data_IF_602499436642
#
_entry.id   IF_602499436642
#
_cell.length_a   1.000
_cell.length_b   1.000
_cell.length_c   1.000
_cell.angle_alpha   90.00
_cell.angle_beta   90.00
_cell.angle_gamma   90.00
#
_symmetry.space_group_name_H-M   'P 1'
#
loop_
_entity.id
_entity.type
_entity.pdbx_description
1 polymer ?
#
# COMPACT_ATOMS: atom_id res chain seq x y z
N UNK A 1 -21.11 1.54 -2.48
CA UNK A 1 -21.00 3.51 -3.43
C UNK A 1 -19.71 3.06 -3.52
N UNK A 2 -19.76 4.12 -5.39
CA UNK A 2 -18.94 4.04 -5.87
C UNK A 2 -18.64 5.86 -5.99
N UNK A 3 -17.62 6.67 -5.77
CA UNK A 3 -17.06 7.83 -6.07
C UNK A 3 -16.95 8.10 -7.18
N UNK A 4 -17.04 8.85 -8.66
CA UNK A 4 -16.60 9.33 -9.99
C UNK A 4 -16.19 10.89 -10.18
N UNK A 5 -15.04 10.50 -10.87
CA UNK A 5 -15.10 12.32 -11.62
C UNK A 5 -14.57 11.75 -13.52
N UNK A 6 -15.03 12.59 -13.67
CA UNK A 6 -14.98 12.45 -15.01
C UNK A 6 -13.44 13.42 -15.60
N UNK A 7 -12.54 12.86 -16.43
CA UNK A 7 -11.47 13.22 -16.61
C UNK A 7 -11.25 13.55 -17.83
N UNK A 8 -11.88 13.14 -19.18
CA UNK A 8 -12.04 13.71 -20.03
C UNK A 8 -13.67 13.59 -20.91
N UNK A 9 -14.06 13.21 -22.46
CA UNK A 9 -14.84 13.13 -22.79
C UNK A 9 -15.43 11.59 -22.96
N UNK A 10 -14.27 10.80 -23.15
CA UNK A 10 -14.47 9.04 -22.76
C UNK A 10 -14.13 8.44 -21.56
N UNK A 11 -13.71 8.78 -20.22
CA UNK A 11 -13.09 8.11 -18.95
C UNK A 11 -13.53 9.03 -17.98
N UNK A 12 -13.44 8.11 -16.93
CA UNK A 12 -13.60 8.42 -15.74
C UNK A 12 -13.02 8.14 -15.00
N UNK A 13 -12.54 8.58 -13.57
CA UNK A 13 -12.10 8.31 -12.31
C UNK A 13 -12.68 7.70 -11.49
N UNK A 14 -12.62 6.63 -11.09
CA UNK A 14 -13.83 5.97 -10.43
C UNK A 14 -12.91 5.48 -8.81
N UNK A 15 -13.83 5.62 -7.84
CA UNK A 15 -12.86 5.13 -6.27
C UNK A 15 -14.11 4.25 -6.00
N UNK A 16 -13.77 2.51 -6.09
CA UNK A 16 -14.80 1.35 -5.08
C UNK A 16 -14.45 1.56 -4.19
N UNK A 17 -15.00 2.83 -3.04
CA UNK A 17 -14.87 1.86 -1.68
C UNK A 17 -14.43 0.95 -1.17
N UNK A 18 -15.67 -0.09 -1.23
CA UNK A 18 -15.68 -1.55 -0.24
C UNK A 18 -14.31 -2.27 -0.62
N UNK A 19 -13.99 -1.79 -1.97
CA UNK A 19 -12.41 -2.78 -2.29
C UNK A 19 -11.22 -1.72 -1.97
N UNK A 20 -11.18 -0.52 -1.59
CA UNK A 20 -10.18 0.73 -1.61
C UNK A 20 -9.38 0.34 -2.45
N UNK A 21 -9.87 0.45 -4.03
CA UNK A 21 -9.48 0.84 -5.49
C UNK A 21 -9.53 1.75 -6.32
N UNK A 22 -8.85 2.59 -7.10
CA UNK A 22 -9.45 3.39 -7.83
C UNK A 22 -8.96 2.92 -8.90
N UNK A 23 -9.66 3.70 -10.43
CA UNK A 23 -9.91 2.71 -11.90
C UNK A 23 -10.05 3.86 -12.63
N UNK A 24 -9.29 3.81 -13.49
CA UNK A 24 -9.71 5.12 -14.82
C UNK A 24 -10.59 3.64 -15.92
N UNK A 25 -11.72 4.07 -16.00
CA UNK A 25 -12.17 3.22 -17.30
C UNK A 25 -13.43 4.32 -18.05
N UNK A 26 -13.36 3.52 -19.19
CA UNK A 26 -14.48 3.51 -20.30
C UNK A 26 -15.94 4.20 -19.64
N UNK A 27 -16.78 5.32 -20.42
CA UNK A 27 -17.99 5.76 -20.33
C UNK A 27 -18.67 3.97 -20.11
N UNK A 28 -18.42 3.36 -20.96
CA UNK A 28 -19.41 2.23 -21.38
C UNK A 28 -18.79 0.84 -19.95
N UNK A 29 -17.77 1.20 -19.53
CA UNK A 29 -17.21 0.24 -18.02
C UNK A 29 -17.88 0.99 -17.27
N UNK A 30 -18.08 2.36 -17.21
CA UNK A 30 -18.51 3.03 -16.16
C UNK A 30 -20.18 2.33 -16.08
N UNK A 31 -20.87 2.53 -16.78
CA UNK A 31 -22.22 2.28 -16.50
C UNK A 31 -22.15 0.68 -16.31
N UNK A 32 -21.61 -0.21 -16.27
CA UNK A 32 -21.42 -1.53 -16.26
C UNK A 32 -21.50 -1.79 -14.44
N UNK A 33 -20.21 -1.01 -14.27
CA UNK A 33 -19.91 -1.08 -13.01
C UNK A 33 -20.80 0.03 -12.27
N UNK A 34 -21.56 0.83 -12.22
CA UNK A 34 -22.92 1.44 -11.72
C UNK A 34 -24.24 0.97 -11.85
N UNK A 35 -24.55 0.12 -12.63
CA UNK A 35 -25.47 -1.41 -13.02
C UNK A 35 -25.38 -2.25 -11.62
N UNK A 36 -24.23 -2.84 -11.72
CA UNK A 36 -23.82 -3.74 -11.05
C UNK A 36 -23.63 -2.93 -9.25
N UNK A 37 -23.48 -2.09 -8.87
CA UNK A 37 -23.66 -1.72 -7.92
C UNK A 37 -25.03 -1.26 -7.68
N UNK A 38 -25.87 -0.39 -8.31
CA UNK A 38 -27.39 -0.52 -8.16
C UNK A 38 -28.30 -1.10 -7.89
N UNK A 39 -27.97 -2.37 -8.83
CA UNK A 39 -28.95 -3.78 -8.73
C UNK A 39 -28.50 -4.60 -8.10
N UNK A 40 -29.97 -5.64 -7.95
CA UNK A 40 -30.02 -6.79 -7.17
C UNK A 40 -28.97 -7.76 -7.69
N UNK A 41 -28.12 -8.93 -7.75
CA UNK A 41 -27.73 -10.01 -8.13
C UNK A 41 -28.16 -10.19 -9.53
N UNK A 42 -29.76 -10.66 -8.92
CA UNK A 42 -30.76 -11.03 -10.17
C UNK A 42 -30.71 -9.82 -11.25
N UNK A 43 -31.26 -8.75 -10.99
CA UNK A 43 -31.60 -7.40 -12.03
C UNK A 43 -30.41 -7.66 -12.60
N UNK A 44 -29.29 -7.46 -11.97
CA UNK A 44 -27.80 -7.18 -12.64
C UNK A 44 -27.52 -8.59 -13.90
N UNK A 45 -27.78 -9.42 -13.76
CA UNK A 45 -27.62 -11.28 -14.62
C UNK A 45 -28.74 -10.94 -15.58
N UNK A 46 -30.19 -9.80 -15.57
CA UNK A 46 -31.05 -9.77 -16.50
C UNK A 46 -30.24 -8.87 -17.50
N UNK A 47 -30.09 -7.77 -16.43
CA UNK A 47 -29.37 -6.63 -17.59
C UNK A 47 -28.31 -6.87 -18.25
N UNK A 48 -27.29 -8.05 -17.79
CA UNK A 48 -26.65 -8.67 -18.88
C UNK A 48 -26.85 -9.32 -19.61
N UNK A 49 -28.03 -9.99 -19.67
CA UNK A 49 -28.65 -10.90 -20.94
C UNK A 49 -29.25 -9.95 -21.60
N UNK A 50 -29.84 -9.16 -21.37
CA UNK A 50 -30.73 -8.08 -22.53
C UNK A 50 -29.84 -7.04 -23.10
N UNK A 51 -28.23 -7.18 -22.36
CA UNK A 51 -27.47 -6.19 -23.52
C UNK A 51 -26.51 -6.38 -23.70
N UNK A 52 -25.96 -7.74 -23.43
CA UNK A 52 -24.52 -8.51 -23.63
C UNK A 52 -24.72 -9.34 -23.67
N UNK A 53 -26.24 -10.36 -24.68
CA UNK A 53 -25.96 -11.53 -24.84
C UNK A 53 -24.93 -12.73 -24.88
N UNK A 54 -24.23 -12.75 -25.80
CA UNK A 54 -22.67 -13.51 -26.01
C UNK A 54 -21.84 -13.41 -25.13
N UNK A 55 -21.72 -12.55 -23.94
CA UNK A 55 -20.61 -12.04 -22.88
C UNK A 55 -21.17 -11.92 -21.48
N UNK A 56 -22.48 -12.11 -21.02
CA UNK A 56 -22.86 -11.40 -19.92
C UNK A 56 -21.91 -12.42 -18.94
N UNK A 57 -22.31 -13.34 -19.04
CA UNK A 57 -21.43 -14.54 -18.12
C UNK A 57 -19.57 -14.35 -17.75
N UNK A 58 -19.17 -14.00 -18.93
CA UNK A 58 -17.33 -13.20 -18.99
C UNK A 58 -18.01 -11.68 -18.23
N UNK A 59 -18.22 -10.63 -18.40
CA UNK A 59 -18.57 -10.04 -17.96
C UNK A 59 -19.03 -9.61 -16.25
N UNK A 60 -20.02 -10.61 -16.19
CA UNK A 60 -20.28 -10.90 -14.64
C UNK A 60 -19.04 -11.33 -13.63
N UNK A 61 -18.69 -12.23 -14.55
CA UNK A 61 -17.17 -13.04 -13.92
C UNK A 61 -15.73 -11.51 -13.62
N UNK A 62 -15.63 -10.99 -14.39
CA UNK A 62 -14.76 -10.08 -14.40
C UNK A 62 -15.25 -9.01 -13.47
N UNK A 63 -16.18 -8.35 -13.26
CA UNK A 63 -16.94 -7.29 -12.43
C UNK A 63 -17.29 -7.74 -11.27
N UNK A 64 -17.36 -9.29 -11.09
CA UNK A 64 -17.39 -9.96 -9.47
C UNK A 64 -15.61 -9.54 -8.91
N UNK A 65 -14.80 -9.82 -9.76
CA UNK A 65 -13.28 -9.48 -9.39
C UNK A 65 -13.22 -7.67 -8.91
N UNK A 66 -13.69 -6.80 -9.67
CA UNK A 66 -13.38 -6.09 -9.54
C UNK A 66 -13.87 -5.37 -7.63
N UNK A 67 -14.70 -6.25 -7.16
CA UNK A 67 -15.75 -5.79 -6.05
C UNK A 67 -14.88 -6.76 -5.12
N UNK A 68 -14.52 -8.20 -5.54
CA UNK A 68 -13.83 -9.36 -4.77
C UNK A 68 -12.59 -8.39 -3.64
N UNK A 69 -12.45 -8.39 -2.79
CA UNK A 69 -10.96 -8.35 -2.09
C UNK A 69 -10.11 -9.94 -2.53
N UNK A 70 -9.72 -9.54 -3.23
CA UNK A 70 -8.98 -11.19 -3.22
C UNK A 70 -7.54 -11.17 -1.97
N UNK A 71 -8.36 -10.94 -0.83
CA UNK A 71 -8.04 -11.17 0.33
C UNK A 71 -7.77 -12.82 0.66
N UNK A 72 -7.29 -13.77 -0.06
CA UNK A 72 -6.86 -15.13 0.71
C UNK A 72 -6.54 -14.78 2.30
N UNK A 73 -7.38 -14.41 3.15
CA UNK A 73 -6.65 -14.42 4.52
C UNK A 73 -6.22 -15.60 4.94
N UNK A 74 -4.82 -15.35 5.08
CA UNK A 74 -4.54 -16.88 5.60
C UNK A 74 -5.26 -16.63 7.24
N UNK A 75 -6.00 -17.43 7.69
CA UNK A 75 -6.18 -17.80 8.72
C UNK A 75 -5.02 -17.54 9.98
N UNK A 76 -5.01 -16.21 10.34
CA UNK A 76 -3.56 -16.03 11.00
C UNK A 76 -3.51 -16.66 12.41
N UNK A 77 -4.66 -17.29 13.17
CA UNK A 77 -4.74 -17.65 14.35
C UNK A 77 -4.49 -19.16 14.06
N UNK A 78 -4.71 -19.61 13.01
CA UNK A 78 -4.55 -21.15 12.84
C UNK A 78 -2.88 -21.48 12.48
N UNK A 79 -2.21 -20.76 12.08
CA UNK A 79 -0.80 -20.70 12.12
C UNK A 79 0.00 -20.77 13.18
N UNK A 80 0.91 -21.58 14.20
CA UNK A 80 2.00 -21.79 15.44
C UNK A 80 2.71 -21.09 14.42
N UNK A 81 3.39 -20.01 15.26
CA UNK A 81 4.96 -19.86 14.71
C UNK A 81 6.24 -20.48 16.40
N UNK A 82 7.04 -21.19 16.02
CA UNK A 82 7.67 -21.20 16.87
C UNK A 82 9.02 -20.14 17.10
N UNK A 83 9.28 -19.77 18.65
CA UNK A 83 9.91 -18.92 18.86
C UNK A 83 11.41 -19.17 18.00
N UNK A 84 12.08 -18.63 17.18
CA UNK A 84 13.75 -19.04 16.17
C UNK A 84 14.49 -18.82 18.03
N UNK A 85 15.15 -19.93 16.98
CA UNK A 85 16.65 -20.05 17.70
C UNK A 85 17.30 -19.26 17.62
N UNK A 86 17.92 -18.49 16.50
CA UNK A 86 18.81 -17.33 16.47
C UNK A 86 17.93 -16.25 16.18
N UNK A 87 18.24 -15.06 17.01
CA UNK A 87 17.28 -13.94 16.84
C UNK A 87 18.41 -12.68 16.49
N UNK A 88 17.99 -11.86 15.28
CA UNK A 88 19.04 -10.71 15.41
C UNK A 88 18.40 -9.40 15.83
N UNK A 89 18.94 -8.52 16.19
CA UNK A 89 17.96 -7.05 16.53
C UNK A 89 18.54 -5.39 15.77
N UNK A 90 17.65 -5.21 15.39
CA UNK A 90 18.18 -3.79 15.10
C UNK A 90 17.36 -2.49 15.39
N UNK A 91 18.09 -1.90 16.12
CA UNK A 91 17.77 -0.21 16.85
C UNK A 91 17.91 0.68 16.17
N UNK A 92 16.58 1.68 15.87
CA UNK A 92 16.48 2.85 15.01
C UNK A 92 16.40 4.21 16.02
N UNK A 93 15.83 5.04 15.81
CA UNK A 93 15.97 6.29 16.28
C UNK A 93 15.23 6.80 14.94
N UNK A 94 13.80 7.33 15.14
CA UNK A 94 12.99 8.02 13.85
C UNK A 94 12.43 9.43 15.15
N UNK A 95 13.10 10.46 14.92
CA UNK A 95 12.82 11.57 16.08
C UNK A 95 12.86 11.39 17.14
N UNK A 96 11.60 11.54 17.98
CA UNK A 96 11.90 11.08 19.61
C UNK A 96 12.00 9.48 20.06
N UNK A 97 11.56 9.27 18.76
CA UNK A 97 10.98 7.74 19.32
C UNK A 97 12.12 6.79 19.13
N UNK A 98 12.22 5.80 19.71
CA UNK A 98 13.18 4.38 19.76
C UNK A 98 12.31 3.15 19.19
N UNK A 99 12.99 2.57 18.39
CA UNK A 99 12.53 1.23 18.15
C UNK A 99 13.21 -0.43 17.90
N UNK A 100 12.93 -0.80 17.57
CA UNK A 100 13.39 -2.20 17.72
C UNK A 100 12.92 -2.89 16.95
N UNK A 101 13.65 -3.43 15.72
CA UNK A 101 13.25 -5.16 14.98
C UNK A 101 13.57 -6.00 15.71
N UNK A 102 13.30 -7.09 16.00
CA UNK A 102 13.60 -8.24 16.28
C UNK A 102 13.11 -9.43 15.05
N UNK A 103 14.00 -10.13 14.41
CA UNK A 103 14.26 -10.75 13.12
C UNK A 103 14.86 -11.68 13.16
N UNK A 104 14.81 -13.31 11.86
CA UNK A 104 15.79 -14.60 12.60
C UNK A 104 16.38 -14.40 10.57
N UNK A 105 16.14 -13.76 10.13
CA UNK A 105 15.81 -13.76 8.46
C UNK A 105 15.92 -12.27 7.47
N UNK A 106 17.54 -11.94 7.52
CA UNK A 106 17.48 -10.82 6.50
C UNK A 106 17.26 -10.28 5.59
N UNK A 107 17.05 -11.41 4.98
CA UNK A 107 16.74 -11.49 3.38
C UNK A 107 14.96 -10.75 2.96
N UNK A 108 14.27 -11.26 4.71
CA UNK A 108 13.20 -10.71 4.36
C UNK A 108 12.88 -9.27 4.55
N UNK A 109 13.56 -9.09 5.41
CA UNK A 109 13.36 -7.40 5.95
C UNK A 109 14.85 -6.40 5.24
N UNK A 110 15.53 -6.97 3.88
CA UNK A 110 16.30 -6.58 4.00
C UNK A 110 15.70 -5.09 3.18
N UNK A 111 14.95 -5.03 2.78
CA UNK A 111 14.90 -3.86 2.08
C UNK A 111 14.16 -2.69 2.83
N UNK A 112 13.44 -3.09 4.18
CA UNK A 112 13.25 -2.41 5.08
C UNK A 112 14.62 -1.93 5.78
N UNK A 113 15.85 -2.52 6.30
CA UNK A 113 16.68 -2.70 6.72
C UNK A 113 17.40 -1.20 5.90
N UNK A 114 17.97 -1.89 4.86
CA UNK A 114 18.33 -0.66 4.09
C UNK A 114 17.92 0.74 3.97
N UNK A 115 16.44 1.54 4.06
CA UNK A 115 15.57 2.60 4.34
C UNK A 115 16.18 2.84 5.61
N UNK A 116 16.33 1.96 6.81
CA UNK A 116 16.54 2.91 8.10
C UNK A 116 17.75 3.11 8.82
N UNK A 117 18.94 2.37 7.46
CA UNK A 117 19.97 1.52 8.28
C UNK A 117 20.75 3.11 8.48
N UNK A 118 20.55 4.58 8.06
CA UNK A 118 21.32 5.56 8.25
C UNK A 118 20.47 6.21 9.77
N UNK A 119 19.49 5.14 9.95
CA UNK A 119 18.64 5.56 11.66
C UNK A 119 19.41 4.58 12.67
N UNK A 120 20.62 4.00 12.63
CA UNK A 120 20.53 2.80 13.36
C UNK A 120 21.51 3.72 14.82
N UNK A 121 20.82 3.04 16.12
CA UNK A 121 21.27 3.68 17.11
C UNK A 121 21.71 2.71 18.33
N UNK A 122 22.26 2.73 19.17
CA UNK A 122 22.57 2.20 20.36
C UNK A 122 21.48 2.42 21.48
N UNK A 123 20.47 2.19 21.70
CA UNK A 123 19.12 2.15 22.77
C UNK A 123 19.25 1.72 23.78
N UNK A 124 18.83 2.11 24.90
CA UNK A 124 18.30 1.59 26.42
C UNK A 124 16.90 1.44 26.55
N UNK A 125 16.36 2.48 25.99
CA UNK A 125 14.94 2.70 26.31
C UNK A 125 14.25 2.73 24.99
N UNK A 126 13.71 1.23 24.85
CA UNK A 126 12.43 1.14 23.56
C UNK A 126 10.97 1.88 23.90
N UNK A 127 10.43 2.22 22.61
CA UNK A 127 9.58 2.91 22.50
C UNK A 127 8.43 1.91 21.62
N UNK A 128 9.28 1.44 21.20
CA UNK A 128 8.36 0.26 20.26
C UNK A 128 8.90 -0.97 20.03
N UNK A 129 8.84 -2.28 19.98
CA UNK A 129 9.16 -3.63 19.51
C UNK A 129 8.26 -3.92 18.08
N UNK A 130 9.19 -4.46 17.06
CA UNK A 130 8.36 -4.85 16.03
C UNK A 130 9.00 -6.40 15.94
N UNK A 131 8.34 -7.65 15.48
CA UNK A 131 8.69 -8.81 15.10
C UNK A 131 8.64 -9.25 14.23
N UNK A 132 9.78 -9.78 13.43
CA UNK A 132 9.30 -10.53 12.15
C UNK A 132 10.26 -11.81 11.97
N UNK A 133 9.37 -12.77 12.11
CA UNK A 133 9.60 -13.84 12.31
C UNK A 133 9.45 -14.88 10.82
N UNK A 134 10.17 -15.75 10.84
CA UNK A 134 10.36 -16.49 8.74
C UNK A 134 10.18 -17.73 9.36
N UNK A 135 9.50 -18.31 8.28
CA UNK A 135 9.79 -19.70 8.13
C UNK A 135 9.80 -20.47 7.35
N UNK A 136 10.06 -21.48 6.28
CA UNK A 136 10.01 -21.64 4.95
C UNK A 136 8.70 -21.72 3.75
N UNK A 137 7.44 -21.02 5.03
CA UNK A 137 6.56 -21.16 4.34
C UNK A 137 5.62 -19.67 4.28
N UNK A 138 6.01 -19.17 5.48
CA UNK A 138 5.18 -18.15 6.14
C UNK A 138 6.24 -17.11 6.84
N UNK A 139 5.88 -15.83 6.94
CA UNK A 139 6.74 -14.31 7.94
C UNK A 139 5.38 -14.30 8.61
N UNK A 140 5.92 -14.15 9.88
CA UNK A 140 5.25 -12.90 10.79
C UNK A 140 5.68 -12.04 11.27
N UNK A 141 4.49 -11.29 10.97
CA UNK A 141 4.82 -9.86 11.58
C UNK A 141 3.82 -9.24 12.95
N UNK A 142 4.04 -8.92 14.04
CA UNK A 142 4.06 -8.84 14.85
C UNK A 142 4.25 -7.20 15.34
N UNK A 143 2.95 -6.30 15.15
CA UNK A 143 3.15 -4.84 15.56
C UNK A 143 2.36 -4.35 16.94
N UNK A 144 2.91 -4.39 17.83
CA UNK A 144 2.36 -3.51 19.02
C UNK A 144 1.11 -5.09 19.24
N UNK A 145 -0.38 -4.94 19.34
CA UNK A 145 -1.33 -5.49 19.92
C UNK A 145 -1.82 -6.60 18.23
N UNK A 146 -1.01 -5.99 17.23
CA UNK A 146 -1.49 -6.78 15.65
C UNK A 146 -0.69 -7.68 15.16
N UNK A 147 -1.08 -9.38 15.13
CA UNK A 147 -0.38 -10.33 14.51
C UNK A 147 -1.05 -10.24 12.95
N UNK A 148 0.34 -10.38 12.10
CA UNK A 148 -0.17 -10.49 10.90
C UNK A 148 0.47 -12.21 10.21
N UNK A 149 -0.01 -12.50 9.10
CA UNK A 149 0.74 -13.30 8.81
C UNK A 149 0.58 -13.51 7.04
N UNK A 150 1.94 -13.81 6.31
CA UNK A 150 1.76 -13.33 5.02
C UNK A 150 3.08 -14.95 4.66
N UNK A 151 2.69 -15.39 3.72
CA UNK A 151 3.79 -16.38 2.31
C UNK A 151 4.48 -15.85 2.42
N UNK A 152 5.89 -16.50 2.31
CA UNK A 152 7.19 -16.13 2.13
C UNK A 152 7.25 -15.17 0.92
N UNK A 153 6.77 -15.45 0.34
CA UNK A 153 6.69 -15.05 -1.56
C UNK A 153 6.28 -13.24 -1.20
N UNK A 154 5.60 -13.38 -0.39
CA UNK A 154 4.66 -11.73 -0.02
C UNK A 154 5.78 -11.07 1.00
N UNK A 155 6.57 -11.26 1.45
CA UNK A 155 7.67 -10.35 2.38
C UNK A 155 7.81 -9.10 1.71
N UNK A 156 7.61 -8.44 0.60
CA UNK A 156 7.42 -6.74 0.01
C UNK A 156 6.21 -6.30 0.67
N UNK A 157 4.97 -7.24 0.92
CA UNK A 157 3.97 -6.52 1.52
C UNK A 157 4.38 -6.36 2.73
N UNK A 158 4.73 -7.21 3.28
CA UNK A 158 5.72 -7.02 5.28
C UNK A 158 6.30 -5.68 5.20
N UNK A 159 6.77 -5.92 4.11
CA UNK A 159 8.13 -4.25 4.68
C UNK A 159 7.58 -3.08 4.42
N UNK A 160 6.33 -3.26 3.80
CA UNK A 160 4.98 -2.03 3.35
C UNK A 160 4.99 -2.05 4.24
N UNK A 161 3.86 -2.81 5.27
CA UNK A 161 3.56 -2.62 6.44
C UNK A 161 4.16 -2.24 7.62
N UNK A 162 5.61 -2.56 7.73
CA UNK A 162 6.15 -1.68 8.79
C UNK A 162 6.64 -0.31 8.21
N UNK A 163 7.21 0.00 7.30
CA UNK A 163 7.20 1.56 6.60
C UNK A 163 5.70 2.26 7.33
N UNK A 164 4.52 1.81 6.02
CA UNK A 164 3.27 1.84 6.63
C UNK A 164 2.97 2.49 8.25
N UNK A 165 3.54 1.94 9.19
CA UNK A 165 3.25 1.77 10.44
C UNK A 165 4.12 2.62 11.25
N UNK A 166 5.27 2.74 10.74
CA UNK A 166 6.34 3.83 11.62
C UNK A 166 6.20 5.21 10.82
N UNK A 167 5.64 5.52 9.88
CA UNK A 167 4.74 6.53 9.12
C UNK A 167 3.67 6.85 9.91
N UNK A 168 2.76 6.19 10.20
CA UNK A 168 1.38 6.33 11.03
C UNK A 168 1.91 6.55 12.27
N UNK A 169 2.98 6.15 12.82
CA UNK A 169 3.24 6.36 14.28
C UNK A 169 3.89 7.91 14.19
N UNK A 170 4.77 7.94 13.08
CA UNK A 170 5.70 9.37 13.07
C UNK A 170 4.83 10.63 13.24
N UNK A 171 3.90 10.43 12.44
CA UNK A 171 2.60 11.43 11.97
C UNK A 171 1.36 11.33 13.35
N UNK A 172 1.56 10.71 13.88
CA UNK A 172 0.42 10.22 15.02
C UNK A 172 -1.15 10.08 14.13
N UNK A 173 -0.87 9.31 13.25
CA UNK A 173 -2.16 9.48 12.21
C UNK A 173 -2.42 7.53 12.31
N UNK A 174 -3.63 7.20 12.69
CA UNK A 174 -4.17 6.24 12.54
C UNK A 174 -4.06 5.58 10.98
N UNK A 175 -3.86 4.11 10.46
CA UNK A 175 -3.66 3.59 9.19
C UNK A 175 -5.08 3.91 8.71
N UNK A 176 -6.22 3.76 9.53
CA UNK A 176 -7.28 3.62 8.76
C UNK A 176 -7.52 5.29 8.24
N UNK A 177 -6.91 6.34 8.67
CA UNK A 177 -7.43 7.56 8.60
C UNK A 177 -6.34 8.06 7.59
N UNK A 178 -5.64 7.31 6.86
CA UNK A 178 -4.81 7.84 5.41
C UNK A 178 -5.46 7.70 4.60
N UNK A 179 -5.61 8.89 3.61
CA UNK A 179 -6.44 9.16 2.68
C UNK A 179 -5.99 8.59 1.10
N UNK A 180 -4.42 8.27 1.21
CA UNK A 180 -3.67 7.83 -0.04
C UNK A 180 -1.84 8.39 0.35
N UNK A 181 -1.49 7.72 -0.11
CA UNK A 181 0.36 8.11 -0.70
C UNK A 181 -0.13 8.72 -1.80
N UNK A 182 1.08 9.68 -2.40
CA UNK A 182 1.31 9.98 -3.35
C UNK A 182 3.35 9.46 -3.43
N UNK A 183 3.35 9.03 -4.41
CA UNK A 183 4.79 8.37 -5.11
C UNK A 183 4.87 9.45 -5.70
N UNK A 184 6.15 10.27 -5.45
CA UNK A 184 6.53 11.80 -6.60
C UNK A 184 7.91 11.87 -5.92
N UNK A 185 8.11 12.97 -6.65
CA UNK A 185 9.70 14.28 -5.85
C UNK A 185 8.65 15.57 -5.34
N UNK A 186 9.40 16.16 -3.91
CA UNK A 186 8.99 17.04 -3.53
C UNK A 186 10.14 17.57 -3.42
N UNK A 187 9.80 18.98 -4.17
CA UNK A 187 11.05 20.19 -4.51
C UNK A 187 10.34 21.76 -3.41
N UNK A 188 11.24 22.39 -2.59
CA UNK A 188 10.93 23.66 -2.49
C UNK A 188 11.45 24.67 -2.95
N UNK A 189 10.82 26.06 -2.73
CA UNK A 189 11.59 27.32 -2.66
C UNK A 189 10.74 28.23 -2.49
N UNK A 190 11.43 28.99 -1.61
CA UNK A 190 10.69 30.32 -0.73
C UNK A 190 9.42 29.70 -0.27
N UNK A 191 9.52 28.34 1.20
CA UNK A 191 8.35 28.20 1.40
C UNK A 191 7.07 27.41 0.75
N UNK A 192 7.20 27.50 -0.53
CA UNK A 192 6.54 26.91 -1.50
C UNK A 192 7.21 25.54 -1.73
N UNK A 193 6.40 24.58 -1.79
CA UNK A 193 6.80 22.71 -2.31
C UNK A 193 5.95 22.77 -3.61
N UNK A 194 6.59 21.80 -4.63
CA UNK A 194 5.92 21.17 -5.21
C UNK A 194 6.28 19.73 -5.64
N UNK A 195 5.08 19.23 -5.95
CA UNK A 195 5.01 17.91 -6.00
C UNK A 195 4.81 16.98 -7.37
N UNK A 196 6.25 16.37 -8.07
CA UNK A 196 6.23 16.12 -9.44
C UNK A 196 5.83 14.73 -9.25
N UNK A 197 4.63 13.99 -9.79
CA UNK A 197 4.19 12.98 -10.21
C UNK A 197 4.11 12.65 -11.54
N UNK A 198 4.42 10.68 -11.52
CA UNK A 198 4.35 10.32 -12.96
C UNK A 198 4.82 9.15 -12.38
N UNK A 199 4.16 8.28 -13.93
CA UNK A 199 4.37 7.23 -14.09
C UNK A 199 6.00 6.81 -13.65
N UNK A 200 6.64 5.42 -13.69
CA UNK A 200 7.89 5.01 -13.36
C UNK A 200 8.61 5.73 -14.52
N UNK A 201 9.89 6.29 -14.59
CA UNK A 201 10.10 6.37 -16.05
C UNK A 201 9.98 7.48 -16.54
N UNK A 202 9.26 8.43 -16.49
CA UNK A 202 8.83 9.58 -16.84
C UNK A 202 9.01 10.83 -16.66
N UNK A 203 10.47 10.45 -16.17
CA UNK A 203 11.43 11.83 -15.70
C UNK A 203 11.33 12.58 -14.57
N UNK A 204 10.94 12.12 -13.65
CA UNK A 204 10.67 12.94 -12.33
C UNK A 204 11.92 13.01 -11.66
N UNK A 205 12.90 12.50 -11.59
CA UNK A 205 13.97 12.72 -11.32
C UNK A 205 15.28 13.89 -12.26
N UNK A 206 14.83 13.72 -13.24
CA UNK A 206 15.38 14.04 -14.14
C UNK A 206 14.88 15.58 -13.59
N UNK A 207 13.65 15.99 -13.49
CA UNK A 207 12.83 17.10 -13.61
C UNK A 207 13.15 17.79 -12.82
N UNK A 208 13.33 17.04 -11.27
CA UNK A 208 13.60 17.32 -10.10
C UNK A 208 15.35 17.92 -9.89
N UNK A 209 16.31 16.94 -10.21
CA UNK A 209 17.37 17.47 -10.54
C UNK A 209 17.51 19.15 -11.50
N UNK A 210 16.60 19.19 -12.98
CA UNK A 210 16.99 20.39 -12.86
C UNK A 210 16.69 21.64 -12.15
N UNK A 211 15.56 21.18 -11.53
CA UNK A 211 14.94 22.74 -10.39
C UNK A 211 16.15 22.31 -9.20
N UNK A 212 16.78 21.43 -9.18
CA UNK A 212 17.42 21.88 -7.93
C UNK A 212 18.90 22.67 -8.16
N UNK A 213 19.23 22.43 -9.64
CA UNK A 213 20.27 23.41 -9.65
C UNK A 213 19.51 25.09 -10.20
N UNK A 214 18.72 24.79 -10.65
CA UNK A 214 18.00 26.54 -10.46
C UNK A 214 17.79 26.85 -8.97
N UNK A 215 18.15 26.27 -7.97
CA UNK A 215 17.89 26.84 -6.65
C UNK A 215 16.72 26.37 -5.81
N UNK A 216 16.57 25.38 -6.37
CA UNK A 216 15.29 24.68 -5.49
C UNK A 216 16.24 23.61 -4.35
N UNK A 217 15.20 23.23 -3.27
CA UNK A 217 16.14 22.08 -2.34
C UNK A 217 14.59 20.80 -2.75
N UNK A 218 15.71 19.97 -2.83
CA UNK A 218 14.98 18.74 -2.24
C UNK A 218 14.51 18.62 -0.73
N UNK A 219 13.43 18.33 -0.89
CA UNK A 219 12.68 17.92 0.36
C UNK A 219 12.28 15.93 0.51
N UNK A 220 12.10 15.58 -0.64
CA UNK A 220 12.13 14.05 -0.93
C UNK A 220 12.21 13.56 -2.08
N UNK A 221 12.78 12.41 -2.36
CA UNK A 221 12.15 12.13 -3.59
C UNK A 221 11.91 10.87 -3.69
N UNK A 222 10.85 10.12 -4.29
CA UNK A 222 10.44 8.76 -4.57
C UNK A 222 10.06 7.88 -3.18
N UNK A 223 9.21 8.83 -1.91
CA UNK A 223 8.51 7.89 -1.11
C UNK A 223 7.30 7.31 -1.18
#
# INVERSE_FOLDING_TARGET
MILKKKINKNESLIYLKKVNKFLVVSNQNLKLIEAYSNKSTNDFKIYLKNNFPKNANDIEKEINKLFTVERKSIDNHKIKFKKPKKIFQFNFKIENSYYSIEYNDGKIISAVLGLLNHLECDSKSLSEKIYVYSSDKYCLLKLNNSRLVFKSEESHILSGRIISHLTSNLHQIKYKNWTGFLHGTTISKEDKGIIIMGKSGSGKTLSSSILLKNGFDLVCDDM
#
